data_IF_555508597137
#
_entry.id   IF_555508597137
#
_cell.length_a   1.000
_cell.length_b   1.000
_cell.length_c   1.000
_cell.angle_alpha   90.00
_cell.angle_beta   90.00
_cell.angle_gamma   90.00
#
_symmetry.space_group_name_H-M   'P 1'
#
loop_
_entity.id
_entity.type
_entity.pdbx_description
1 polymer ?
#
# COMPACT_ATOMS: atom_id res chain seq x y z
N UNK A 1 26.28 -31.24 -13.09
CA UNK A 1 25.98 -30.48 -11.88
C UNK A 1 25.22 -29.38 -11.96
N UNK A 2 26.46 -27.99 -12.62
CA UNK A 2 25.51 -26.59 -12.37
C UNK A 2 24.19 -26.50 -13.35
N UNK A 3 23.84 -27.15 -14.32
CA UNK A 3 22.44 -26.67 -14.57
C UNK A 3 21.45 -27.38 -14.03
N UNK A 4 21.36 -28.33 -12.97
CA UNK A 4 20.59 -28.93 -12.02
C UNK A 4 20.56 -28.12 -10.99
N UNK A 5 21.52 -26.92 -10.59
CA UNK A 5 21.22 -26.45 -9.27
C UNK A 5 20.75 -24.87 -10.12
N UNK A 6 21.26 -24.65 -11.18
CA UNK A 6 20.16 -23.73 -11.47
C UNK A 6 18.43 -24.03 -11.99
N UNK A 7 18.48 -25.26 -12.42
CA UNK A 7 17.16 -25.54 -12.75
C UNK A 7 16.66 -25.68 -11.13
N UNK A 8 16.87 -26.92 -10.09
CA UNK A 8 16.01 -26.40 -8.95
C UNK A 8 16.40 -24.85 -8.58
N UNK A 9 17.22 -24.45 -8.47
CA UNK A 9 17.22 -22.72 -7.94
C UNK A 9 15.82 -22.28 -9.04
N UNK A 10 15.63 -22.19 -10.04
CA UNK A 10 14.53 -21.57 -10.67
C UNK A 10 13.24 -21.97 -10.23
N UNK A 11 13.33 -23.58 -10.15
CA UNK A 11 11.94 -24.30 -9.90
C UNK A 11 11.71 -23.71 -8.77
N UNK A 12 12.34 -23.53 -7.70
CA UNK A 12 12.00 -23.37 -6.35
C UNK A 12 11.69 -21.71 -6.27
N UNK A 13 11.74 -20.97 -6.68
CA UNK A 13 11.53 -19.61 -7.21
C UNK A 13 10.47 -19.12 -7.38
N UNK A 14 9.91 -20.22 -8.76
CA UNK A 14 8.82 -20.03 -9.58
C UNK A 14 7.18 -20.90 -9.02
N UNK A 15 7.60 -22.03 -9.37
CA UNK A 15 6.83 -23.09 -9.17
C UNK A 15 6.29 -23.98 -8.23
N UNK A 16 7.32 -24.04 -7.49
CA UNK A 16 7.45 -24.90 -6.00
C UNK A 16 7.40 -23.79 -5.03
N UNK A 17 7.70 -22.26 -5.29
CA UNK A 17 7.43 -21.50 -4.15
C UNK A 17 5.80 -21.21 -3.36
N UNK A 18 6.03 -22.14 -2.85
CA UNK A 18 4.83 -21.89 -2.27
C UNK A 18 4.26 -20.75 -1.07
N UNK A 19 3.79 -20.18 -1.70
CA UNK A 19 2.95 -18.29 -0.65
C UNK A 19 1.91 -19.12 0.41
N UNK A 20 3.00 -19.11 1.49
CA UNK A 20 1.70 -19.70 2.65
C UNK A 20 0.87 -18.35 3.13
N UNK A 21 -0.30 -18.75 3.38
CA UNK A 21 -1.35 -17.39 3.99
C UNK A 21 -0.95 -17.01 5.09
N UNK A 22 -0.51 -18.07 5.60
CA UNK A 22 -0.26 -18.47 7.20
C UNK A 22 1.18 -17.73 7.63
N UNK A 23 1.78 -17.45 6.80
CA UNK A 23 3.27 -16.70 7.38
C UNK A 23 3.11 -15.29 6.17
N UNK A 24 2.25 -14.48 5.75
CA UNK A 24 1.74 -13.28 6.07
C UNK A 24 2.43 -12.73 7.14
N UNK A 25 3.46 -11.72 7.03
CA UNK A 25 3.45 -10.95 8.32
C UNK A 25 2.54 -10.32 8.87
N UNK A 26 2.44 -9.82 9.73
CA UNK A 26 1.25 -8.81 10.58
C UNK A 26 0.68 -7.52 9.70
N UNK A 27 1.57 -6.85 9.14
CA UNK A 27 1.71 -5.74 8.52
C UNK A 27 0.88 -5.63 7.59
N UNK A 28 1.11 -7.37 6.93
CA UNK A 28 0.46 -7.06 5.46
C UNK A 28 -1.22 -7.80 5.91
N UNK A 29 -2.00 -7.50 5.71
CA UNK A 29 -3.27 -7.63 5.33
C UNK A 29 -3.59 -8.86 4.10
N UNK A 30 -4.64 -9.85 4.50
CA UNK A 30 -5.15 -10.40 3.17
C UNK A 30 -6.57 -10.52 2.78
N UNK A 31 -7.10 -9.74 3.75
CA UNK A 31 -8.46 -9.14 3.66
C UNK A 31 -8.19 -7.72 2.47
N UNK A 32 -9.36 -8.00 1.56
CA UNK A 32 -9.34 -6.46 0.31
C UNK A 32 -10.01 -5.01 1.23
N UNK A 33 -9.37 -4.46 1.15
CA UNK A 33 -9.40 -3.09 1.30
C UNK A 33 -9.60 -2.75 2.24
N UNK A 34 -8.13 -3.79 3.57
CA UNK A 34 -8.04 -3.83 4.57
C UNK A 34 -6.63 -3.66 4.84
N UNK A 35 -5.71 -2.75 6.07
CA UNK A 35 -4.74 -2.96 6.19
C UNK A 35 -3.98 -3.62 7.24
N UNK A 36 -2.78 -4.53 7.17
CA UNK A 36 -2.36 -4.89 8.39
C UNK A 36 -2.02 -4.25 9.18
N UNK A 37 -1.70 -4.71 10.26
CA UNK A 37 -1.50 -3.45 12.00
C UNK A 37 -0.40 -3.23 11.54
N UNK A 38 -0.25 -1.74 11.26
CA UNK A 38 0.61 -1.01 11.35
C UNK A 38 2.57 -1.82 12.12
N UNK A 39 3.04 -1.96 11.61
CA UNK A 39 4.19 -2.70 12.60
C UNK A 39 5.75 -2.71 12.11
N UNK A 40 6.34 -2.05 13.37
CA UNK A 40 7.73 -1.97 12.99
C UNK A 40 8.62 -2.84 12.44
N UNK A 41 9.61 -2.82 11.54
CA UNK A 41 10.26 -4.14 11.62
C UNK A 41 11.28 -4.50 12.32
N UNK A 42 11.39 -5.86 12.44
CA UNK A 42 12.38 -5.79 13.66
C UNK A 42 13.74 -6.74 12.95
N UNK A 43 15.11 -6.39 13.71
CA UNK A 43 16.39 -6.84 12.66
C UNK A 43 16.06 -8.61 12.21
N UNK A 44 15.66 -9.17 12.69
CA UNK A 44 15.00 -10.95 11.94
C UNK A 44 14.35 -10.40 10.54
N UNK A 45 13.91 -9.77 10.01
CA UNK A 45 13.05 -8.89 9.51
C UNK A 45 13.17 -8.30 8.11
N UNK A 46 14.82 -7.83 8.49
CA UNK A 46 15.91 -7.68 7.10
C UNK A 46 16.27 -8.03 6.30
N UNK A 47 16.16 -7.63 5.04
CA UNK A 47 16.13 -8.52 3.81
C UNK A 47 14.96 -9.57 3.38
N UNK A 48 14.43 -9.71 4.28
CA UNK A 48 12.62 -10.69 4.08
C UNK A 48 11.78 -9.39 3.38
N UNK A 49 11.77 -9.45 2.06
CA UNK A 49 10.35 -8.54 1.52
C UNK A 49 10.60 -7.29 0.92
N UNK A 50 10.22 -6.32 0.27
CA UNK A 50 10.78 -5.12 -0.02
C UNK A 50 10.37 -4.34 1.35
N UNK A 51 11.08 -4.10 2.42
CA UNK A 51 10.92 -3.60 3.84
C UNK A 51 12.66 -3.12 4.41
N UNK A 52 12.33 -2.15 5.03
CA UNK A 52 13.96 -1.53 5.36
C UNK A 52 14.07 -1.56 6.81
N UNK A 53 15.07 -1.68 7.43
CA UNK A 53 15.48 -1.26 8.59
C UNK A 53 14.59 0.38 8.97
N UNK A 54 14.06 0.39 10.53
CA UNK A 54 13.32 1.31 11.27
C UNK A 54 12.32 1.88 10.19
N UNK A 55 11.53 0.75 9.31
CA UNK A 55 10.24 1.09 8.81
C UNK A 55 9.34 0.91 9.70
N UNK A 56 8.17 1.54 9.96
CA UNK A 56 6.97 1.07 10.41
C UNK A 56 6.16 0.65 8.91
N UNK A 57 5.72 -0.37 8.51
CA UNK A 57 4.30 -0.48 7.25
C UNK A 57 3.49 -1.14 8.09
N UNK A 58 2.57 -1.05 7.17
CA UNK A 58 1.42 -1.86 6.86
C UNK A 58 0.55 -1.43 5.35
N UNK A 59 0.04 -2.84 4.54
CA UNK A 59 -0.35 -2.72 3.30
C UNK A 59 -1.06 -4.08 3.34
N UNK A 60 -1.89 -3.79 2.70
CA UNK A 60 -2.96 -4.76 2.00
C UNK A 60 -3.60 -4.77 0.64
N UNK A 61 -4.39 -5.75 0.05
CA UNK A 61 -4.92 -5.89 -1.42
C UNK A 61 -5.61 -4.57 -1.22
N UNK A 62 -6.06 -4.23 -2.17
CA UNK A 62 -7.39 -3.25 -2.70
C UNK A 62 -8.22 -4.03 -3.85
N UNK A 63 -9.71 -3.95 -3.34
CA UNK A 63 -10.38 -4.21 -4.47
C UNK A 63 -11.96 -3.75 -4.53
N UNK A 64 -11.80 -3.08 -5.98
CA UNK A 64 -13.29 -1.90 -6.19
C UNK A 64 -13.54 -2.45 -7.39
N UNK A 65 -15.12 -2.48 -7.61
CA UNK A 65 -15.96 -2.51 -8.53
C UNK A 65 -15.91 -1.28 -9.37
N UNK A 66 -16.35 -1.47 -10.56
CA UNK A 66 -16.30 -0.57 -11.44
C UNK A 66 -16.39 0.82 -11.22
N UNK A 67 -17.39 1.04 -10.15
CA UNK A 67 -18.31 2.29 -10.04
C UNK A 67 -17.79 2.54 -8.68
N UNK A 68 -16.71 1.98 -8.38
CA UNK A 68 -16.38 2.23 -6.64
C UNK A 68 -14.65 3.09 -6.50
N UNK A 69 -15.19 3.61 -5.12
CA UNK A 69 -13.38 4.38 -4.64
C UNK A 69 -13.28 3.88 -3.16
N UNK A 70 -11.97 3.70 -3.02
CA UNK A 70 -11.24 3.68 -1.36
C UNK A 70 -11.13 4.85 -1.16
N UNK A 71 -11.30 4.79 0.10
CA UNK A 71 -11.22 6.05 0.87
C UNK A 71 -10.23 5.66 1.84
N UNK A 72 -8.88 6.04 1.90
CA UNK A 72 -8.21 5.93 2.65
C UNK A 72 -8.11 6.58 4.19
N UNK A 73 -8.17 6.10 5.42
CA UNK A 73 -7.93 7.63 6.28
C UNK A 73 -6.99 7.05 7.43
N UNK A 74 -6.49 8.11 8.18
CA UNK A 74 -5.62 8.16 9.15
C UNK A 74 -5.21 9.29 9.98
N UNK A 75 -4.42 8.91 10.86
CA UNK A 75 -3.21 10.41 11.59
C UNK A 75 -2.20 10.40 11.03
N UNK A 76 -1.19 11.24 10.53
CA UNK A 76 0.03 10.78 10.10
C UNK A 76 1.08 10.83 11.54
N UNK A 77 1.53 10.45 11.46
CA UNK A 77 2.43 10.00 12.84
C UNK A 77 3.54 11.27 12.32
N UNK A 78 4.33 11.53 13.68
CA UNK A 78 5.13 12.53 13.44
C UNK A 78 6.56 11.62 13.29
N UNK A 79 7.03 12.03 11.53
CA UNK A 79 7.75 10.81 11.07
C UNK A 79 8.51 11.68 10.05
N UNK A 80 9.61 11.07 9.96
CA UNK A 80 10.76 12.06 8.26
C UNK A 80 9.88 11.44 7.06
N UNK A 81 9.63 10.64 6.77
CA UNK A 81 8.99 10.18 5.75
C UNK A 81 7.58 9.11 6.00
N UNK A 82 6.67 9.62 5.12
CA UNK A 82 5.59 8.29 4.86
C UNK A 82 5.10 8.54 3.26
N UNK A 83 4.79 7.19 2.60
CA UNK A 83 4.25 7.11 1.57
C UNK A 83 3.43 5.91 1.43
N UNK A 84 2.28 6.47 0.52
CA UNK A 84 1.50 5.34 0.01
C UNK A 84 1.80 5.11 -1.34
N UNK A 85 1.76 4.20 -1.63
CA UNK A 85 2.52 3.48 -2.99
C UNK A 85 0.86 2.72 -3.13
N UNK A 86 0.78 2.56 -4.78
CA UNK A 86 0.10 1.58 -5.18
C UNK A 86 0.92 0.43 -6.55
N UNK A 87 0.42 -0.96 -6.37
CA UNK A 87 1.72 -1.97 -6.98
C UNK A 87 0.62 -2.90 -7.11
N UNK A 88 0.87 -3.66 -8.61
CA UNK A 88 0.34 -4.47 -9.14
C UNK A 88 0.41 -5.38 -8.62
N UNK A 89 0.08 -6.75 -9.14
CA UNK A 89 0.23 -8.09 -8.26
C UNK A 89 1.33 -8.51 -8.58
N UNK A 90 2.36 -7.68 -9.35
CA UNK A 90 3.83 -8.41 -9.61
C UNK A 90 4.93 -7.53 -8.43
N UNK A 91 4.29 -6.75 -8.35
CA UNK A 91 4.94 -5.77 -6.72
C UNK A 91 5.83 -4.85 -7.53
N UNK A 92 5.08 -4.52 -9.09
CA UNK A 92 5.57 -3.28 -9.66
C UNK A 92 4.47 -2.17 -9.09
N UNK A 93 5.09 -0.95 -9.01
CA UNK A 93 4.86 0.34 -9.45
C UNK A 93 4.05 0.64 -10.49
N UNK A 94 2.51 0.98 -10.29
CA UNK A 94 1.72 1.88 -11.21
C UNK A 94 2.76 2.57 -12.17
N UNK A 95 2.23 3.20 -13.42
CA UNK A 95 3.31 4.38 -13.95
C UNK A 95 3.12 5.49 -13.16
N UNK A 96 4.45 5.58 -12.39
CA UNK A 96 4.66 6.71 -11.51
C UNK A 96 4.84 7.97 -12.40
N UNK A 97 5.16 7.80 -13.77
CA UNK A 97 6.01 8.65 -15.08
C UNK A 97 5.04 9.63 -14.86
N UNK A 98 3.83 8.56 -15.57
CA UNK A 98 2.89 10.25 -15.75
C UNK A 98 1.66 9.79 -14.97
N UNK A 99 1.19 9.22 -14.07
CA UNK A 99 0.54 8.96 -13.23
C UNK A 99 0.72 9.47 -11.62
N UNK A 100 -0.28 9.72 -11.05
CA UNK A 100 -0.17 10.07 -9.12
C UNK A 100 -0.64 8.68 -8.65
N UNK A 101 0.58 7.74 -8.68
CA UNK A 101 0.22 6.42 -8.07
C UNK A 101 0.78 6.20 -6.91
N UNK A 102 1.69 7.44 -6.37
CA UNK A 102 1.43 7.33 -4.72
C UNK A 102 1.45 8.80 -4.25
N UNK A 103 1.63 8.96 -3.14
CA UNK A 103 1.60 10.30 -2.85
C UNK A 103 2.65 10.04 -1.02
N UNK A 104 3.27 11.18 -1.25
CA UNK A 104 4.38 10.86 0.19
C UNK A 104 3.61 12.21 1.28
N UNK A 105 4.16 12.02 2.40
CA UNK A 105 4.00 12.86 3.09
C UNK A 105 4.15 14.39 2.85
N UNK A 106 5.04 14.79 1.87
CA UNK A 106 5.06 16.19 1.60
C UNK A 106 4.06 16.58 0.53
N UNK A 107 3.60 15.77 -0.23
CA UNK A 107 2.67 15.79 -1.20
C UNK A 107 0.54 16.01 -0.71
N UNK A 108 0.81 15.49 0.37
CA UNK A 108 -0.27 15.05 1.01
C UNK A 108 -0.90 16.28 1.80
N UNK A 109 -2.00 16.35 1.19
CA UNK A 109 -3.00 17.86 2.40
C UNK A 109 -3.02 16.79 3.59
N UNK A 110 -2.83 17.34 4.72
CA UNK A 110 -2.80 16.88 6.02
C UNK A 110 -3.33 17.90 7.09
N UNK A 111 -4.68 17.44 7.34
CA UNK A 111 -5.52 19.00 8.11
C UNK A 111 -4.99 18.72 9.78
N UNK A 112 -5.34 20.13 10.11
CA UNK A 112 -4.92 21.07 11.67
C UNK A 112 -4.45 19.71 12.49
N UNK A 113 -5.28 18.96 12.35
CA UNK A 113 -5.53 17.25 13.77
C UNK A 113 -4.64 16.76 13.48
N UNK A 114 -3.91 16.96 12.43
CA UNK A 114 -2.83 15.59 11.87
C UNK A 114 -3.61 14.46 10.58
N UNK A 115 -4.85 14.26 10.91
CA UNK A 115 -6.16 13.98 9.74
C UNK A 115 -5.58 13.74 8.80
N UNK A 116 -5.60 12.59 7.79
CA UNK A 116 -5.65 13.00 6.15
C UNK A 116 -6.88 11.60 5.83
N UNK A 117 -6.96 12.19 4.84
CA UNK A 117 -8.12 11.40 3.82
C UNK A 117 -7.27 11.54 2.55
N UNK A 118 -7.22 10.15 1.26
CA UNK A 118 -6.60 9.78 0.32
C UNK A 118 -7.56 8.70 -0.57
N UNK A 119 -8.14 9.59 -1.78
CA UNK A 119 -8.79 8.59 -2.19
C UNK A 119 -7.81 7.89 -3.61
N UNK A 120 -8.43 6.24 -3.50
CA UNK A 120 -7.92 5.55 -4.61
C UNK A 120 -9.28 5.33 -5.73
N UNK A 121 -8.87 5.95 -7.21
CA UNK A 121 -9.87 6.19 -7.72
C UNK A 121 -9.17 5.89 -9.47
N UNK A 122 -9.87 5.59 -10.53
CA UNK A 122 -9.59 5.35 -11.93
C UNK A 122 -10.00 7.19 -12.32
N UNK A 123 -9.89 8.19 -11.81
CA UNK A 123 -10.46 9.50 -12.22
C UNK A 123 -10.37 9.72 -11.21
N UNK A 124 -9.28 10.99 -11.06
CA UNK A 124 -9.27 12.22 -9.86
C UNK A 124 -11.02 13.52 -9.41
N UNK A 125 -11.63 12.82 -8.05
CA UNK A 125 -12.86 13.73 -7.78
C UNK A 125 -12.38 15.06 -7.71
N UNK A 126 -13.46 15.84 -8.15
CA UNK A 126 -13.08 17.08 -7.60
C UNK A 126 -12.77 17.94 -6.26
N UNK A 127 -12.04 18.76 -6.53
CA UNK A 127 -11.48 19.10 -5.09
C UNK A 127 -10.16 18.40 -4.18
N UNK A 128 -10.73 16.90 -5.10
CA UNK A 128 -9.56 16.28 -4.06
C UNK A 128 -8.32 16.18 -4.46
N UNK A 129 -7.35 16.86 -3.35
CA UNK A 129 -5.68 17.23 -3.13
C UNK A 129 -5.43 16.00 -3.20
N UNK A 130 -5.68 15.23 -2.36
CA UNK A 130 -5.03 13.71 -2.07
C UNK A 130 -6.04 12.11 -2.88
N UNK A 131 -5.44 12.44 -4.16
CA UNK A 131 -5.74 11.52 -5.39
C UNK A 131 -4.62 10.15 -5.40
N UNK A 132 -4.97 8.94 -5.63
CA UNK A 132 -4.12 8.23 -6.18
C UNK A 132 -5.11 7.52 -7.08
N UNK A 133 -4.14 6.96 -8.15
CA UNK A 133 -5.05 6.86 -9.65
C UNK A 133 -4.48 5.31 -9.61
N UNK A 134 -5.93 4.75 -9.66
CA UNK A 134 -5.78 3.24 -10.12
C UNK A 134 -6.00 2.68 -10.99
N UNK A 135 -5.40 3.68 -12.21
CA UNK A 135 -5.20 3.11 -13.55
C UNK A 135 -5.99 2.51 -14.20
N UNK A 136 -7.60 2.46 -13.80
CA UNK A 136 -8.74 1.31 -13.97
C UNK A 136 -8.19 0.08 -13.57
N UNK A 137 -7.36 0.44 -12.33
CA UNK A 137 -7.19 -1.27 -12.01
C UNK A 137 -8.37 -1.55 -10.92
N UNK A 138 -9.24 -2.43 -11.12
CA UNK A 138 -10.25 -2.85 -10.08
C UNK A 138 -9.47 -3.72 -8.65
N UNK A 139 -7.89 -4.10 -8.94
CA UNK A 139 -7.26 -4.07 -7.71
C UNK A 139 -5.80 -4.61 -8.02
N UNK A 140 -5.59 -4.25 -6.95
CA UNK A 140 -3.91 -3.84 -6.66
C UNK A 140 -3.43 -4.14 -5.06
N UNK A 141 -2.11 -3.71 -4.87
CA UNK A 141 -1.78 -3.46 -3.69
C UNK A 141 -1.84 -2.19 -2.63
N UNK A 142 -1.66 -1.76 -1.90
CA UNK A 142 -1.93 -1.11 -1.34
C UNK A 142 -0.64 -1.13 0.18
N UNK A 143 0.17 0.17 -0.33
CA UNK A 143 1.93 -0.41 0.82
C UNK A 143 1.95 0.92 1.35
N UNK A 144 1.94 1.36 2.59
CA UNK A 144 2.36 2.51 3.16
C UNK A 144 3.60 1.71 4.01
N UNK A 145 4.57 3.20 4.20
CA UNK A 145 5.61 3.25 4.44
C UNK A 145 5.99 4.28 5.26
N UNK A 146 6.52 3.83 6.47
CA UNK A 146 6.78 5.30 7.69
C UNK A 146 8.29 4.69 7.93
N UNK A 147 9.09 6.15 7.77
CA UNK A 147 10.43 6.26 7.97
C UNK A 147 10.80 7.13 9.31
N UNK A 148 11.72 6.73 10.29
CA UNK A 148 11.95 7.42 11.14
C UNK A 148 11.25 8.23 12.10
N UNK A 149 10.03 7.30 12.56
CA UNK A 149 8.84 7.40 13.65
C UNK A 149 8.86 7.50 15.15
N UNK A 150 9.18 8.76 15.54
CA UNK A 150 8.89 8.75 17.12
C UNK A 150 7.68 7.91 18.18
N UNK A 151 6.67 7.73 17.20
CA UNK A 151 5.72 7.17 18.09
C UNK A 151 4.83 6.08 17.23
N UNK A 152 4.07 5.78 18.11
CA UNK A 152 2.92 4.62 17.35
C UNK A 152 2.82 4.78 16.73
N UNK A 153 2.39 4.35 15.52
CA UNK A 153 1.80 4.37 14.30
C UNK A 153 0.06 3.88 13.87
N UNK A 154 -0.78 4.90 14.31
CA UNK A 154 -1.61 3.91 13.90
C UNK A 154 -1.93 3.61 12.73
N UNK A 155 -2.96 2.54 12.47
CA UNK A 155 -3.10 1.46 11.06
C UNK A 155 -4.54 2.13 10.81
N UNK A 156 -4.02 2.81 8.95
CA UNK A 156 -4.91 3.59 8.41
C UNK A 156 -6.51 2.89 8.53
N UNK A 157 -7.71 3.15 7.85
CA UNK A 157 -8.63 2.43 8.10
C UNK A 157 -8.84 2.84 6.00
N UNK A 158 -9.31 1.53 5.53
CA UNK A 158 -10.07 2.14 4.59
C UNK A 158 -11.47 1.66 4.37
N UNK A 159 -12.11 2.39 3.31
CA UNK A 159 -13.83 2.01 3.18
C UNK A 159 -13.61 2.04 1.61
N UNK A 160 -14.39 1.70 1.12
CA UNK A 160 -15.61 1.39 -0.29
C UNK A 160 -16.76 2.29 -0.22
N UNK A 161 -16.50 3.11 -1.47
CA UNK A 161 -17.35 3.95 -1.48
C UNK A 161 -17.86 4.33 -2.89
N UNK A 162 -19.11 4.67 -3.55
CA UNK A 162 -19.57 4.67 -4.69
C UNK A 162 -18.87 6.01 -5.21
N UNK A 163 -18.15 6.17 -6.62
CA UNK A 163 -17.60 7.59 -7.42
C UNK A 163 -18.62 7.99 -6.87
N UNK A 164 -19.82 7.68 -7.36
CA UNK A 164 -21.03 9.39 -7.56
C UNK A 164 -21.27 10.01 -6.27
N UNK A 165 -20.69 9.56 -4.81
CA UNK A 165 -21.00 9.90 -3.81
C UNK A 165 -19.75 11.39 -3.53
N UNK A 166 -18.69 11.04 -4.24
CA UNK A 166 -17.33 11.72 -4.21
C UNK A 166 -17.30 12.69 -5.39
N UNK A 167 -18.26 12.43 -6.70
CA UNK A 167 -18.39 13.54 -7.66
C UNK A 167 -19.66 14.49 -7.90
N UNK A 168 -20.13 14.23 -6.65
CA UNK A 168 -21.29 15.21 -6.43
C UNK A 168 -20.69 16.88 -5.91
N UNK A 169 -21.27 17.65 -6.97
CA UNK A 169 -21.17 19.07 -6.74
C UNK A 169 -22.06 19.81 -6.03
#
# INVERSE_FOLDING_TARGET
KRLQLVKNFVRSHSIDMTQKPEDAPEWFSLVPNVFGRATPIEERERGKAAVAPDGVYCAGPFKLESDEALVVEGKMPNCTFANLVLWNRFLQTLDYAHRTVSLNRKQMKIEEDGSYRIVLSPKRPPGEVNWIDTEGRNQGTMFWRFFLVEENVATPSAKVVKMDELFQV
#
